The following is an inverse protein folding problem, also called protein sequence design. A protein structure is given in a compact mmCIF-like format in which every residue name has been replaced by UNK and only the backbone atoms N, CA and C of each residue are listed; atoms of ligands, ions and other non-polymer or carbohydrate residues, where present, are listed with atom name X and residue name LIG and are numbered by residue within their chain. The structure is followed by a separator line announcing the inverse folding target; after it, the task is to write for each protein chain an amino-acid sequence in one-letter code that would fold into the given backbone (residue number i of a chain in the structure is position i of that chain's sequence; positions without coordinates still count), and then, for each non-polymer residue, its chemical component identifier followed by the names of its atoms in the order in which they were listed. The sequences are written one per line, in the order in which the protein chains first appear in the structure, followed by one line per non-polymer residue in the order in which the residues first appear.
data_IF_571441174700
#
_entry.id   IF_571441174700
#
_cell.length_a   1.000
_cell.length_b   1.000
_cell.length_c   1.000
_cell.angle_alpha   90.00
_cell.angle_beta   90.00
_cell.angle_gamma   90.00
#
_symmetry.space_group_name_H-M   'P 1'
#
loop_
_entity.id
_entity.type
_entity.pdbx_description
1 polymer ?
#
# COMPACT_ATOMS: atom_id res chain seq x y z
N UNK A 1 -44.70 -34.81 -16.92
CA UNK A 1 -43.42 -34.89 -16.87
C UNK A 1 -43.08 -33.20 -16.12
N UNK A 2 -42.94 -32.82 -15.08
CA UNK A 2 -42.77 -31.29 -15.21
C UNK A 2 -41.39 -31.15 -14.75
N UNK A 3 -40.23 -30.17 -15.57
CA UNK A 3 -39.09 -30.10 -15.49
C UNK A 3 -39.07 -28.92 -14.42
N UNK A 4 -38.82 -28.71 -13.01
CA UNK A 4 -38.76 -27.60 -12.22
C UNK A 4 -37.28 -27.19 -12.93
N UNK A 5 -37.08 -26.05 -13.22
CA UNK A 5 -35.69 -25.11 -13.95
C UNK A 5 -35.37 -24.78 -12.40
N UNK A 6 -35.05 -25.08 -11.60
CA UNK A 6 -34.01 -24.28 -10.45
C UNK A 6 -33.08 -22.96 -10.88
N UNK A 7 -34.00 -21.72 -10.98
CA UNK A 7 -33.28 -20.47 -10.90
C UNK A 7 -32.14 -20.43 -9.91
N UNK A 8 -30.80 -20.77 -10.73
CA UNK A 8 -29.68 -20.26 -9.43
C UNK A 8 -29.87 -18.85 -9.50
N UNK A 9 -30.20 -18.17 -8.70
CA UNK A 9 -30.33 -16.93 -8.41
C UNK A 9 -28.60 -16.47 -8.23
N UNK A 10 -27.98 -15.25 -8.81
CA UNK A 10 -26.67 -14.98 -8.78
C UNK A 10 -26.41 -14.08 -7.35
N UNK A 11 -25.61 -14.59 -6.81
CA UNK A 11 -25.79 -14.59 -5.10
C UNK A 11 -24.60 -13.64 -5.74
N UNK A 12 -24.89 -12.23 -5.54
CA UNK A 12 -24.66 -10.73 -6.04
C UNK A 12 -23.34 -10.76 -5.43
N UNK A 13 -22.29 -10.28 -6.15
CA UNK A 13 -21.32 -9.58 -5.95
C UNK A 13 -20.83 -8.18 -4.77
N UNK A 14 -21.87 -7.91 -4.98
CA UNK A 14 -22.28 -6.57 -3.29
C UNK A 14 -22.37 -7.45 -2.35
N UNK A 15 -22.33 -8.19 -2.06
CA UNK A 15 -22.53 -9.10 -0.27
C UNK A 15 -21.10 -9.12 -0.25
N UNK A 16 -20.45 -9.57 -1.14
CA UNK A 16 -18.63 -10.04 -1.11
C UNK A 16 -17.94 -8.83 -0.58
N UNK A 17 -18.43 -7.70 -1.31
CA UNK A 17 -17.44 -6.74 -1.73
C UNK A 17 -17.77 -5.47 -0.07
N UNK A 18 -19.24 -6.04 0.26
CA UNK A 18 -19.39 -5.11 1.29
C UNK A 18 -19.04 -6.01 2.73
N UNK A 19 -18.88 -7.10 2.61
CA UNK A 19 -18.32 -8.10 4.05
C UNK A 19 -16.50 -7.85 3.57
N UNK A 20 -15.99 -7.95 2.59
CA UNK A 20 -14.31 -7.64 2.64
C UNK A 20 -14.12 -6.10 3.05
N UNK A 21 -14.83 -5.27 2.77
CA UNK A 21 -14.47 -4.23 3.55
C UNK A 21 -14.85 -3.83 4.87
N UNK A 22 -15.93 -4.37 5.15
CA UNK A 22 -15.96 -4.42 6.46
C UNK A 22 -15.31 -5.53 7.43
N UNK A 23 -14.56 -6.39 7.21
CA UNK A 23 -13.61 -7.19 7.76
C UNK A 23 -12.28 -7.22 6.89
N UNK A 24 -11.92 -5.61 6.94
CA UNK A 24 -10.75 -4.87 6.52
C UNK A 24 -9.48 -5.58 6.96
N UNK A 25 -8.93 -7.00 6.40
CA UNK A 25 -7.63 -7.64 7.41
C UNK A 25 -8.16 -7.87 8.63
N UNK A 26 -9.09 -8.37 8.82
CA UNK A 26 -9.51 -9.27 10.42
C UNK A 26 -8.24 -9.79 10.25
N UNK A 27 -7.65 -10.27 12.03
CA UNK A 27 -6.89 -10.84 12.20
C UNK A 27 -7.21 -12.70 11.52
N UNK A 28 -6.43 -13.41 11.20
CA UNK A 28 -7.06 -14.87 11.15
C UNK A 28 -8.09 -15.51 11.97
N UNK A 29 -7.61 -14.97 13.45
CA UNK A 29 -8.23 -16.01 14.48
C UNK A 29 -9.93 -14.99 15.03
N UNK A 30 -9.84 -13.75 14.46
CA UNK A 30 -11.12 -13.48 14.68
C UNK A 30 -12.09 -13.94 13.37
N UNK A 31 -11.37 -14.14 12.02
CA UNK A 31 -12.07 -14.91 11.00
C UNK A 31 -12.23 -15.91 11.01
N UNK A 32 -11.11 -17.24 12.14
CA UNK A 32 -11.25 -18.38 12.24
C UNK A 32 -13.17 -18.60 13.37
N UNK A 33 -13.36 -17.16 14.25
CA UNK A 33 -14.35 -17.07 15.50
C UNK A 33 -15.41 -16.80 14.20
N UNK A 34 -15.72 -16.35 13.30
CA UNK A 34 -16.77 -15.96 12.50
C UNK A 34 -16.84 -17.19 11.81
N UNK A 35 -16.16 -17.91 11.32
CA UNK A 35 -16.68 -19.53 10.59
C UNK A 35 -17.66 -20.33 11.81
N UNK A 36 -16.40 -20.43 12.64
CA UNK A 36 -17.74 -21.22 13.80
C UNK A 36 -18.76 -20.69 14.29
N UNK A 37 -19.46 -19.46 13.62
CA UNK A 37 -20.38 -19.13 14.00
C UNK A 37 -21.60 -19.03 12.88
N UNK A 38 -20.85 -19.59 11.51
CA UNK A 38 -21.30 -19.61 10.84
C UNK A 38 -22.23 -21.29 9.95
N UNK A 39 -23.62 -21.29 10.06
CA UNK A 39 -23.70 -22.48 10.12
C UNK A 39 -24.25 -23.11 8.33
N UNK A 40 -23.67 -22.86 7.23
CA UNK A 40 -24.41 -23.31 6.16
C UNK A 40 -23.35 -22.96 5.00
N UNK A 41 -23.47 -24.18 4.05
CA UNK A 41 -22.45 -24.02 3.21
C UNK A 41 -21.72 -23.14 1.96
N UNK A 42 -23.06 -22.09 1.91
CA UNK A 42 -22.90 -21.17 0.86
C UNK A 42 -21.57 -20.12 1.68
N UNK A 43 -21.77 -19.84 2.75
CA UNK A 43 -20.60 -19.14 3.25
C UNK A 43 -18.97 -18.91 3.49
N UNK A 44 -19.37 -20.93 3.02
CA UNK A 44 -17.53 -21.36 3.07
C UNK A 44 -16.47 -20.61 1.49
N UNK A 45 -17.00 -20.33 0.40
CA UNK A 45 -16.68 -19.84 -0.56
C UNK A 45 -16.14 -18.48 -0.01
N UNK A 46 -16.60 -17.36 0.62
CA UNK A 46 -16.61 -16.13 0.89
C UNK A 46 -15.72 -16.33 2.28
N UNK A 47 -16.10 -16.95 3.13
CA UNK A 47 -14.63 -17.19 4.12
C UNK A 47 -13.18 -17.75 3.96
N UNK A 48 -12.90 -18.67 2.40
CA UNK A 48 -11.97 -19.01 2.06
C UNK A 48 -11.63 -17.45 1.46
N UNK A 49 -12.35 -17.01 0.73
CA UNK A 49 -11.45 -15.56 0.36
C UNK A 49 -11.20 -14.63 1.23
N UNK A 50 -12.02 -14.28 2.17
CA UNK A 50 -11.17 -13.88 3.13
C UNK A 50 -10.33 -13.85 3.86
N UNK A 51 -10.22 -15.48 4.09
CA UNK A 51 -9.02 -15.84 4.78
C UNK A 51 -7.65 -15.73 4.28
N UNK A 52 -7.88 -16.03 2.75
CA UNK A 52 -6.89 -15.70 1.83
C UNK A 52 -6.36 -14.10 1.57
N UNK A 53 -7.39 -13.21 1.63
CA UNK A 53 -6.72 -12.23 1.86
C UNK A 53 -6.45 -11.79 2.80
N UNK A 54 -6.59 -12.32 4.17
CA UNK A 54 -5.91 -11.55 5.36
C UNK A 54 -4.19 -12.59 5.27
N UNK A 55 -4.23 -13.80 4.64
CA UNK A 55 -3.07 -14.22 4.52
C UNK A 55 -2.21 -13.42 3.95
N UNK A 56 -2.44 -13.06 2.53
CA UNK A 56 -2.02 -12.03 1.88
C UNK A 56 -1.60 -10.98 2.75
N UNK A 57 -1.98 -10.04 3.38
CA UNK A 57 -1.82 -9.10 3.71
C UNK A 57 -0.89 -9.25 5.18
N UNK A 58 -0.67 -10.45 5.79
CA UNK A 58 0.06 -11.20 6.45
C UNK A 58 1.31 -11.27 6.11
N UNK A 59 1.50 -11.78 5.02
CA UNK A 59 2.81 -11.92 3.68
C UNK A 59 3.09 -10.46 3.43
N UNK A 60 2.65 -9.73 3.06
CA UNK A 60 3.01 -8.27 3.06
C UNK A 60 4.07 -7.80 4.09
N UNK A 61 2.67 -7.65 5.52
CA UNK A 61 3.06 -6.99 6.43
C UNK A 61 4.79 -7.81 6.79
N UNK A 62 4.72 -9.04 6.61
CA UNK A 62 6.02 -9.90 7.12
C UNK A 62 7.41 -9.29 5.66
N UNK A 63 7.04 -8.88 4.72
CA UNK A 63 7.71 -8.57 3.73
C UNK A 63 8.18 -7.56 4.28
N UNK A 64 7.42 -6.34 4.76
CA UNK A 64 7.99 -5.17 4.79
C UNK A 64 8.55 -5.15 6.31
N UNK A 65 8.62 -5.79 6.91
CA UNK A 65 8.74 -5.86 8.15
C UNK A 65 10.25 -6.34 7.89
N UNK A 66 10.99 -8.00 7.17
CA UNK A 66 12.10 -8.51 6.66
C UNK A 66 12.70 -6.83 6.40
N UNK A 67 12.17 -6.17 5.41
CA UNK A 67 12.89 -5.39 4.15
C UNK A 67 13.27 -3.99 5.27
N UNK A 68 12.62 -3.97 6.39
CA UNK A 68 12.64 -2.72 7.88
C UNK A 68 14.00 -3.33 8.27
N UNK A 69 13.89 -4.69 8.61
CA UNK A 69 15.22 -4.82 9.36
C UNK A 69 16.61 -5.48 8.48
N UNK A 70 16.80 -5.30 7.25
CA UNK A 70 17.60 -5.75 6.48
C UNK A 70 18.28 -4.40 6.65
N UNK A 71 20.01 -4.55 6.49
CA UNK A 71 21.12 -3.73 6.50
C UNK A 71 20.36 -2.77 5.51
N UNK A 72 20.63 -1.51 5.58
CA UNK A 72 20.46 -0.18 4.68
C UNK A 72 21.66 0.37 4.48
N UNK A 73 22.46 0.11 3.46
CA UNK A 73 23.96 1.20 3.24
C UNK A 73 23.42 2.88 3.88
N UNK A 74 24.39 3.01 4.88
CA UNK A 74 24.75 4.18 5.17
C UNK A 74 24.26 5.86 4.46
N UNK A 75 24.35 5.74 2.94
CA UNK A 75 24.66 6.60 2.25
C UNK A 75 22.82 6.56 1.81
N UNK A 76 22.03 5.90 1.83
CA UNK A 76 20.55 5.42 1.02
C UNK A 76 19.45 6.28 2.25
N UNK A 77 18.34 6.36 1.76
CA UNK A 77 17.13 6.28 2.66
C UNK A 77 16.56 5.18 2.01
N UNK A 78 15.55 4.62 2.79
CA UNK A 78 14.44 3.32 2.39
C UNK A 78 13.17 4.05 2.84
N UNK A 79 12.36 3.76 1.36
CA UNK A 79 11.23 4.51 1.32
C UNK A 79 10.14 3.07 0.84
N UNK A 80 9.12 2.59 1.92
CA UNK A 80 8.44 1.20 1.51
C UNK A 80 6.67 1.69 1.52
N UNK A 81 6.08 0.98 0.24
CA UNK A 81 5.02 1.07 0.63
C UNK A 81 3.81 -0.09 0.88
N UNK A 82 3.05 0.10 1.53
CA UNK A 82 1.72 -0.92 1.32
C UNK A 82 0.51 -0.37 0.61
N UNK A 83 0.70 -0.89 -0.82
CA UNK A 83 -0.38 -0.58 -1.54
C UNK A 83 -1.62 -1.56 -1.47
N UNK A 84 -2.83 -1.47 -1.30
CA UNK A 84 -4.24 -1.75 -1.17
C UNK A 84 -5.26 -1.69 -1.70
N UNK A 85 -5.12 -2.16 -2.96
CA UNK A 85 -6.60 -1.48 -3.80
C UNK A 85 -7.63 -2.64 -3.91
N UNK A 86 -8.86 -2.11 -2.94
CA UNK A 86 -10.52 -1.95 -3.29
C UNK A 86 -11.17 -2.18 -3.89
N UNK A 87 -10.19 -1.54 -5.48
CA UNK A 87 -11.43 -1.48 -6.21
C UNK A 87 -11.68 -2.66 -7.47
N UNK A 88 -12.45 -2.60 -8.48
CA UNK A 88 -12.68 -3.99 -8.93
C UNK A 88 -11.81 -3.52 -10.05
N UNK A 89 -11.08 -2.62 -10.70
CA UNK A 89 -10.11 -2.50 -11.88
C UNK A 89 -9.15 -2.79 -11.38
N UNK A 90 -7.92 -3.10 -12.36
CA UNK A 90 -6.43 -3.11 -12.04
C UNK A 90 -5.87 -1.79 -12.30
N UNK A 91 -4.89 -1.43 -11.82
CA UNK A 91 -4.38 -0.24 -11.58
C UNK A 91 -2.58 -0.44 -11.74
N UNK A 92 -2.80 -0.29 -13.40
CA UNK A 92 -1.29 0.03 -14.13
C UNK A 92 -0.60 1.31 -13.22
N UNK A 93 1.23 0.78 -13.61
CA UNK A 93 1.68 2.30 -13.68
C UNK A 93 1.93 2.96 -14.79
N UNK A 94 1.64 3.74 -14.92
CA UNK A 94 1.78 5.29 -16.06
C UNK A 94 2.87 6.20 -15.60
N UNK A 95 2.67 7.42 -15.69
CA UNK A 95 3.91 8.00 -15.55
C UNK A 95 4.10 8.40 -14.16
N UNK A 96 4.98 8.32 -13.98
CA UNK A 96 6.56 8.57 -12.83
C UNK A 96 7.21 9.01 -13.11
N UNK A 97 7.98 9.87 -12.26
CA UNK A 97 10.14 10.29 -12.00
C UNK A 97 10.60 9.31 -11.40
N UNK A 98 10.25 8.16 -11.56
CA UNK A 98 11.38 7.35 -10.96
C UNK A 98 11.63 6.72 -12.25
N UNK A 99 13.20 5.82 -11.93
CA UNK A 99 14.18 5.47 -13.29
C UNK A 99 13.92 3.98 -13.52
N UNK A 100 13.11 3.21 -13.21
CA UNK A 100 12.03 1.88 -13.58
C UNK A 100 12.07 2.02 -15.03
N UNK A 101 12.49 0.23 -15.10
CA UNK A 101 12.81 -0.19 -16.19
C UNK A 101 11.29 -1.52 -16.20
N UNK A 102 11.02 -1.93 -17.48
CA UNK A 102 9.54 -2.21 -17.55
C UNK A 102 9.37 -3.65 -16.92
N UNK A 103 10.39 -4.41 -16.18
CA UNK A 103 10.10 -5.16 -15.54
C UNK A 103 9.65 -4.49 -13.95
N UNK A 104 10.32 -3.81 -13.67
CA UNK A 104 9.91 -2.82 -12.30
C UNK A 104 8.59 -1.98 -12.40
N UNK A 105 8.32 -1.52 -13.89
CA UNK A 105 6.55 -0.83 -14.45
C UNK A 105 5.78 -1.56 -13.48
N UNK A 106 5.69 -3.40 -14.73
CA UNK A 106 5.19 -4.07 -14.57
C UNK A 106 4.97 -4.99 -13.57
N UNK A 107 6.03 -5.08 -12.29
CA UNK A 107 5.89 -5.33 -11.32
C UNK A 107 5.13 -4.60 -9.75
N UNK A 108 4.91 -3.24 -10.56
CA UNK A 108 4.01 -2.23 -9.29
C UNK A 108 2.69 -1.87 -9.73
N UNK A 109 2.26 -2.75 -10.98
CA UNK A 109 1.09 -3.25 -11.36
C UNK A 109 0.20 -3.53 -10.27
N UNK A 110 -0.79 -3.30 -9.99
CA UNK A 110 -2.00 -3.76 -8.48
C UNK A 110 -3.17 -4.22 -9.13
N UNK A 111 -3.49 -5.62 -9.03
CA UNK A 111 -4.48 -6.14 -9.67
C UNK A 111 -5.91 -6.07 -8.93
N UNK A 112 -7.33 -6.18 -9.04
CA UNK A 112 -8.35 -6.00 -8.28
C UNK A 112 -8.50 -6.45 -6.92
N UNK A 113 -8.86 -6.03 -5.80
CA UNK A 113 -8.70 -6.35 -4.21
C UNK A 113 -7.74 -6.72 -3.83
N UNK A 114 -6.46 -6.61 -4.23
CA UNK A 114 -5.12 -7.15 -4.60
C UNK A 114 -3.99 -5.79 -3.07
N UNK A 115 -3.34 -6.71 -2.29
CA UNK A 115 -2.00 -5.91 -1.78
C UNK A 115 -0.98 -5.99 -2.28
N UNK A 116 0.09 -5.05 -2.26
CA UNK A 116 1.27 -5.74 -2.40
C UNK A 116 2.56 -4.60 -1.77
N UNK A 117 3.36 -5.13 -1.64
CA UNK A 117 4.62 -4.31 -0.75
C UNK A 117 5.31 -3.81 -1.84
N UNK A 118 5.73 -2.73 -2.07
CA UNK A 118 7.01 -1.75 -2.75
C UNK A 118 8.01 -1.15 -1.93
N UNK A 119 9.32 -1.05 -2.54
CA UNK A 119 10.38 -0.89 -1.87
C UNK A 119 11.68 -0.12 -2.88
N UNK A 120 11.79 0.97 -2.17
CA UNK A 120 12.21 1.94 -2.98
C UNK A 120 13.67 2.42 -2.05
N UNK A 121 14.88 2.57 -2.81
CA UNK A 121 16.38 2.60 -1.95
C UNK A 121 16.54 3.70 -2.69
N UNK A 122 16.86 5.31 -2.27
CA UNK A 122 16.84 6.17 -2.43
C UNK A 122 18.28 6.44 -2.21
N UNK A 123 19.54 7.24 -3.17
CA UNK A 123 20.76 7.74 -2.47
C UNK A 123 20.65 8.88 -1.99
N UNK A 124 21.18 8.77 -0.61
CA UNK A 124 21.15 10.26 0.07
C UNK A 124 22.72 10.64 0.32
N UNK A 125 23.51 11.37 0.10
CA UNK A 125 24.41 11.68 0.61
C UNK A 125 24.50 13.30 1.30
N UNK A 126 24.98 13.13 2.47
CA UNK A 126 24.70 14.90 2.78
C UNK A 126 25.66 14.86 3.93
N UNK A 127 27.27 15.85 3.63
CA UNK A 127 28.39 16.31 4.45
C UNK A 127 27.64 16.99 6.01
N UNK A 128 28.56 16.56 6.43
CA UNK A 128 28.08 17.01 8.09
C UNK A 128 27.93 19.16 8.19
N UNK A 129 26.89 19.33 8.43
CA UNK A 129 26.75 21.01 8.41
C UNK A 129 26.08 21.30 7.37
N UNK A 130 25.54 20.67 6.28
CA UNK A 130 24.68 21.56 4.98
C UNK A 130 23.65 21.50 5.28
N UNK A 131 23.07 22.62 4.59
CA UNK A 131 21.15 23.16 4.71
C UNK A 131 20.43 22.06 4.21
N UNK A 132 19.16 22.37 5.05
CA UNK A 132 17.97 21.63 4.77
C UNK A 132 18.08 21.13 3.27
N UNK A 133 17.55 19.89 3.19
CA UNK A 133 17.68 19.08 1.28
C UNK A 133 16.39 18.01 1.44
N UNK A 134 15.65 17.92 0.44
CA UNK A 134 14.82 17.09 -0.17
C UNK A 134 16.01 15.89 -0.53
N UNK A 135 15.44 14.71 0.43
CA UNK A 135 16.41 13.59 0.05
C UNK A 135 15.64 13.35 -1.56
N UNK A 136 14.69 12.84 -1.50
CA UNK A 136 13.56 12.89 -2.36
C UNK A 136 12.71 13.65 -2.38
N UNK A 137 11.61 13.64 -3.83
CA UNK A 137 10.48 14.18 -3.56
C UNK A 137 9.83 13.32 -4.84
N UNK A 138 9.31 12.64 -5.28
CA UNK A 138 9.21 11.39 -6.43
C UNK A 138 7.26 11.69 -6.40
N UNK A 139 6.65 11.47 -7.46
CA UNK A 139 5.11 10.62 -7.96
C UNK A 139 5.24 9.62 -8.84
N UNK A 140 4.43 8.63 -8.64
CA UNK A 140 3.21 7.75 -9.35
C UNK A 140 2.22 7.87 -9.95
N UNK A 141 1.94 7.78 -10.84
CA UNK A 141 0.33 7.65 -11.21
C UNK A 141 0.00 6.20 -11.90
N UNK A 142 -1.21 6.02 -10.81
CA UNK A 142 -1.12 4.55 -10.94
C UNK A 142 -2.64 4.26 -11.87
N UNK A 143 -2.82 3.79 -13.14
CA UNK A 143 -4.52 3.68 -13.62
C UNK A 143 -4.57 4.95 -15.21
N UNK A 144 -5.14 5.22 -15.47
CA UNK A 144 -5.57 5.96 -16.58
C UNK A 144 -6.41 6.86 -16.16
N UNK A 145 -7.12 7.67 -17.68
CA UNK A 145 -7.82 8.76 -17.63
C UNK A 145 -9.58 8.37 -16.80
N UNK A 146 -9.34 7.22 -16.86
CA UNK A 146 -10.97 6.91 -16.40
C UNK A 146 -11.41 6.47 -14.90
N UNK A 147 -10.10 5.98 -14.77
CA UNK A 147 -9.66 5.27 -13.16
C UNK A 147 -8.47 5.38 -12.89
N UNK A 148 -7.95 6.59 -12.24
CA UNK A 148 -6.93 6.13 -11.33
C UNK A 148 -6.39 7.20 -10.00
N UNK A 149 -5.02 6.96 -9.95
CA UNK A 149 -4.68 7.64 -8.58
C UNK A 149 -3.31 8.33 -9.07
N UNK A 150 -3.17 9.33 -8.30
CA UNK A 150 -1.18 9.72 -8.14
C UNK A 150 -1.20 9.70 -6.63
N UNK A 151 0.18 9.48 -6.62
CA UNK A 151 0.54 9.30 -5.22
C UNK A 151 1.50 9.96 -5.17
N UNK A 152 2.19 11.49 -4.86
CA UNK A 152 3.36 12.36 -4.51
C UNK A 152 4.06 11.69 -2.77
N UNK A 153 5.16 11.66 -3.02
CA UNK A 153 5.50 11.42 -1.43
C UNK A 153 7.36 11.84 -1.74
N UNK A 154 7.86 11.93 -0.98
CA UNK A 154 8.78 13.19 -0.55
C UNK A 154 9.95 12.50 0.99
N UNK A 155 11.07 12.91 1.15
CA UNK A 155 11.44 12.78 2.37
C UNK A 155 12.45 13.87 2.44
N UNK A 156 12.24 15.38 3.10
CA UNK A 156 13.46 16.46 3.33
C UNK A 156 13.72 16.01 4.67
N UNK A 157 15.15 16.48 4.87
CA UNK A 157 15.96 16.54 6.02
C UNK A 157 16.15 17.79 6.21
N UNK A 158 15.44 18.70 7.08
CA UNK A 158 16.10 19.86 7.70
C UNK A 158 17.38 20.08 8.22
N UNK A 159 17.82 20.73 9.12
CA UNK A 159 18.78 21.20 9.71
C UNK A 159 19.08 22.70 10.22
N UNK A 160 18.43 22.61 11.86
CA UNK A 160 19.07 23.73 12.61
C UNK A 160 20.19 23.78 12.87
N UNK A 161 20.54 24.92 13.27
CA UNK A 161 21.57 25.36 13.97
C UNK A 161 21.76 25.77 15.07
N UNK A 162 22.09 24.78 16.41
CA UNK A 162 22.41 25.10 17.58
C UNK A 162 23.90 25.55 18.04
N UNK A 163 23.92 26.07 19.15
CA UNK A 163 25.60 26.24 20.03
C UNK A 163 26.73 25.48 19.72
N UNK A 164 26.21 23.94 19.63
CA UNK A 164 26.96 22.68 19.89
C UNK A 164 27.38 22.07 18.77
N UNK A 165 25.75 21.45 17.72
CA UNK A 165 25.99 20.99 16.95
C UNK A 165 24.50 21.17 15.73
N UNK A 166 24.35 20.96 14.68
CA UNK A 166 23.31 21.00 13.85
C UNK A 166 22.53 19.66 14.37
N UNK A 167 21.25 20.17 14.88
CA UNK A 167 20.10 19.13 14.81
C UNK A 167 19.36 18.73 13.67
N UNK A 168 18.91 17.66 13.26
CA UNK A 168 18.58 17.24 12.22
C UNK A 168 17.51 16.91 12.07
N UNK A 169 16.39 16.79 11.48
CA UNK A 169 14.91 16.92 11.72
C UNK A 169 14.25 16.39 9.98
N UNK A 170 14.16 14.71 10.28
CA UNK A 170 13.10 14.27 8.92
C UNK A 170 11.96 14.80 8.93
N UNK A 171 11.54 15.07 7.45
CA UNK A 171 9.92 15.46 7.34
C UNK A 171 9.87 14.86 6.50
N UNK A 172 8.46 13.56 6.55
CA UNK A 172 7.93 12.87 5.30
C UNK A 172 6.73 13.48 4.48
N UNK A 173 6.44 13.36 3.53
CA UNK A 173 5.31 13.87 2.62
C UNK A 173 4.63 12.57 2.11
N UNK A 174 3.42 12.08 2.37
CA UNK A 174 2.85 11.56 1.13
C UNK A 174 1.03 11.83 1.18
N UNK A 175 1.50 12.00 -0.08
CA UNK A 175 0.01 12.56 -0.66
C UNK A 175 -0.65 11.54 -1.85
N UNK A 176 -2.09 10.99 -1.55
CA UNK A 176 -2.60 10.54 -2.34
C UNK A 176 -3.70 11.75 -2.73
N UNK A 177 -4.03 11.47 -4.59
CA UNK A 177 -5.29 11.97 -5.06
C UNK A 177 -5.99 10.70 -6.33
N UNK A 178 -6.74 10.79 -5.54
CA UNK A 178 -7.79 10.27 -7.37
C UNK A 178 -7.52 11.01 -8.09
N UNK A 179 -7.24 10.70 -9.49
CA UNK A 179 -7.27 11.24 -10.75
C UNK A 179 -8.30 10.74 -11.64
N UNK A 180 -8.52 11.10 -12.68
CA UNK A 180 -9.67 10.43 -13.92
C UNK A 180 -11.03 10.97 -13.68
N UNK A 181 -11.87 10.68 -14.45
CA UNK A 181 -13.70 10.90 -14.43
C UNK A 181 -14.40 9.67 -13.49
N UNK A 182 -13.92 8.90 -12.69
CA UNK A 182 -14.09 8.12 -11.52
C UNK A 182 -13.53 8.34 -10.65
N UNK A 183 -14.15 8.82 -9.78
CA UNK A 183 -13.66 9.13 -8.65
C UNK A 183 -12.69 8.01 -7.42
N UNK A 184 -11.92 8.41 -7.27
CA UNK A 184 -11.58 6.91 -6.10
C UNK A 184 -11.53 7.35 -4.84
N UNK A 185 -12.16 6.95 -3.58
CA UNK A 185 -11.95 7.23 -2.24
C UNK A 185 -10.25 6.40 -2.03
N UNK A 186 -8.81 7.77 -1.87
CA UNK A 186 -8.25 7.48 -1.57
C UNK A 186 -7.46 7.63 0.15
N UNK A 187 -6.73 6.86 0.40
CA UNK A 187 -6.31 7.33 2.42
C UNK A 187 -5.26 6.52 2.18
N UNK A 188 -4.14 7.91 2.82
CA UNK A 188 -2.77 7.44 2.96
C UNK A 188 -2.45 7.82 4.61
N UNK A 189 -1.32 6.68 4.88
CA UNK A 189 -0.69 7.10 6.14
C UNK A 189 0.60 6.54 6.75
N UNK A 190 1.42 6.82 7.43
CA UNK A 190 2.72 6.94 7.29
C UNK A 190 2.46 5.34 8.70
N UNK A 191 2.72 4.04 8.58
CA UNK A 191 2.43 3.17 9.81
C UNK A 191 3.64 3.25 10.44
N UNK A 192 4.83 3.41 9.93
CA UNK A 192 6.36 3.33 10.73
C UNK A 192 6.95 4.31 10.42
N UNK A 193 8.58 4.98 10.91
CA UNK A 193 9.34 5.82 10.62
C UNK A 193 10.29 5.80 11.06
N UNK A 194 11.73 5.77 10.66
CA UNK A 194 13.41 6.20 11.65
C UNK A 194 13.35 7.62 11.71
N UNK A 195 13.46 8.28 12.81
CA UNK A 195 14.15 9.55 13.62
C UNK A 195 15.63 9.79 12.97
N UNK A 196 16.53 8.43 12.87
CA UNK A 196 17.83 8.59 13.00
C UNK A 196 18.38 7.84 11.72
N UNK A 197 19.50 7.98 11.42
CA UNK A 197 20.10 7.78 9.97
C UNK A 197 20.65 6.28 10.39
N UNK A 198 20.37 5.37 8.75
CA UNK A 198 19.61 5.62 7.90
C UNK A 198 18.43 6.15 8.10
N UNK A 199 17.71 7.47 7.42
CA UNK A 199 16.47 8.32 7.72
C UNK A 199 15.35 7.09 6.66
N UNK A 200 13.94 6.57 7.39
CA UNK A 200 13.21 5.85 6.06
C UNK A 200 12.19 5.76 6.75
N UNK A 201 10.88 5.22 6.44
CA UNK A 201 9.75 5.34 6.96
C UNK A 201 8.80 4.37 5.56
N UNK A 202 7.48 3.99 6.18
CA UNK A 202 6.44 3.25 5.90
C UNK A 202 5.16 3.59 5.34
N UNK A 203 4.81 3.99 4.22
CA UNK A 203 3.27 4.19 4.60
C UNK A 203 2.53 2.75 3.74
N UNK A 204 1.36 3.07 4.54
CA UNK A 204 0.19 2.41 3.91
C UNK A 204 -0.79 3.35 2.83
N UNK A 205 -1.22 2.84 1.86
CA UNK A 205 -2.31 3.55 1.01
C UNK A 205 -3.43 2.75 0.64
N UNK A 206 -4.49 3.11 1.10
CA UNK A 206 -6.02 2.20 0.41
C UNK A 206 -6.53 2.53 -0.88
N UNK A 207 -6.52 2.04 -1.51
CA UNK A 207 -8.03 2.43 -2.39
C UNK A 207 -9.44 1.88 -2.23
N UNK A 208 -9.97 2.57 -2.44
CA UNK A 208 -12.01 1.95 -2.38
C UNK A 208 -12.89 3.40 -2.89
#
# INVERSE_FOLDING_TARGET
MNNLTENAQPVSSSIYENLLSQFNYAPLTILYEYIKSLDTQDYTQMLKALMEKARQNDDVNRQLQAWRQESVRPNRSRFLVKLINHTDQPLEVGENDLSLNADEQAFMNILPWDIQALKFDFFYSRPLGSRSKDIFKRFIIFGDQALGFRFDFGLRVNTSFGVISPTLTPVRTNKVASIGTTPIKCVTRIIHSSNEEPYGFTVEITLS
#
